data_IF_172911120326
#
_entry.id   IF_172911120326
#
_cell.length_a   1.000
_cell.length_b   1.000
_cell.length_c   1.000
_cell.angle_alpha   90.00
_cell.angle_beta   90.00
_cell.angle_gamma   90.00
#
_symmetry.space_group_name_H-M   'P 1'
#
loop_
_entity.id
_entity.type
_entity.pdbx_description
1 polymer ?
#
# COMPACT_ATOMS: atom_id res chain seq x y z
N UNK A 1 10.88 24.39 -1.95
CA UNK A 1 9.92 23.08 -1.56
C UNK A 1 8.88 22.95 -1.96
N UNK A 2 8.63 22.60 -3.36
CA UNK A 2 6.98 22.59 -3.69
C UNK A 2 6.48 21.21 -3.61
N UNK A 3 5.31 21.05 -3.04
CA UNK A 3 4.82 20.05 -2.73
C UNK A 3 3.63 19.98 -3.59
N UNK A 4 4.15 18.19 -4.28
CA UNK A 4 3.33 18.25 -5.61
C UNK A 4 1.76 17.85 -4.74
N UNK A 5 0.38 18.06 -5.58
CA UNK A 5 -0.46 17.21 -4.88
C UNK A 5 -0.80 16.28 -5.06
N UNK A 6 -1.20 15.60 -3.82
CA UNK A 6 -1.44 13.80 -3.93
C UNK A 6 -2.20 13.83 -5.19
N UNK A 7 -1.69 12.65 -5.32
CA UNK A 7 -2.38 11.45 -6.66
C UNK A 7 -3.67 10.87 -6.31
N UNK A 8 -4.48 10.85 -6.72
CA UNK A 8 -5.98 10.09 -5.77
C UNK A 8 -6.62 9.75 -6.76
N UNK A 9 -6.56 8.29 -6.74
CA UNK A 9 -7.94 7.55 -7.87
C UNK A 9 -8.99 6.67 -6.59
N UNK A 10 -10.01 6.37 -7.60
CA UNK A 10 -10.99 5.71 -6.90
C UNK A 10 -11.16 4.37 -7.89
N UNK A 11 -12.17 3.07 -7.20
CA UNK A 11 -12.15 2.19 -7.87
C UNK A 11 -11.55 0.61 -7.31
N UNK A 12 -10.43 -0.05 -8.19
CA UNK A 12 -10.29 -1.24 -7.40
C UNK A 12 -8.48 -0.41 -7.28
N UNK A 13 -8.45 -0.27 -5.83
CA UNK A 13 -7.41 0.12 -4.81
C UNK A 13 -5.82 -0.68 -5.70
N UNK A 14 -6.07 -2.40 -5.59
CA UNK A 14 -5.29 -3.02 -5.75
C UNK A 14 -4.65 -2.64 -7.08
N UNK A 15 -5.33 -2.94 -7.88
CA UNK A 15 -5.34 -2.66 -9.48
C UNK A 15 -4.66 -1.18 -9.81
N UNK A 16 -5.13 -0.50 -9.12
CA UNK A 16 -4.49 1.23 -9.44
C UNK A 16 -3.28 1.27 -8.65
N UNK A 17 -3.10 0.49 -7.44
CA UNK A 17 -1.39 0.65 -6.73
C UNK A 17 -0.34 0.26 -8.07
N UNK A 18 -0.93 -1.42 -8.46
CA UNK A 18 0.18 -2.13 -9.15
C UNK A 18 0.50 -1.31 -10.79
N UNK A 19 -0.41 -1.02 -11.54
CA UNK A 19 -0.76 -0.02 -12.45
C UNK A 19 0.27 1.05 -11.96
N UNK A 20 -0.26 1.60 -10.66
CA UNK A 20 0.89 3.50 -11.49
C UNK A 20 1.67 2.92 -10.71
N UNK A 21 2.06 1.70 -9.73
CA UNK A 21 3.56 1.41 -9.66
C UNK A 21 4.66 1.39 -10.86
N UNK A 22 3.76 0.24 -11.72
CA UNK A 22 4.69 -0.20 -13.44
C UNK A 22 4.43 1.43 -14.13
N UNK A 23 3.69 2.43 -14.08
CA UNK A 23 3.65 3.18 -14.87
C UNK A 23 4.73 3.95 -14.89
N UNK A 24 5.17 4.57 -13.26
CA UNK A 24 6.51 5.37 -12.85
C UNK A 24 7.39 4.40 -12.56
N UNK A 25 7.96 3.20 -12.81
CA UNK A 25 8.61 2.31 -12.48
C UNK A 25 9.05 2.49 -11.18
N UNK A 26 8.13 2.10 -10.19
CA UNK A 26 8.70 2.74 -8.72
C UNK A 26 9.62 1.78 -8.40
N UNK A 27 10.62 1.43 -7.52
CA UNK A 27 11.88 0.84 -6.94
C UNK A 27 11.13 -0.16 -6.49
N UNK A 28 9.82 0.31 -5.37
CA UNK A 28 9.48 -0.13 -3.82
C UNK A 28 7.81 0.37 -3.97
N UNK A 29 6.69 -0.67 -3.15
CA UNK A 29 6.05 0.05 -2.54
C UNK A 29 5.76 0.30 -0.92
N UNK A 30 5.43 1.12 -0.83
CA UNK A 30 5.55 1.64 0.71
C UNK A 30 3.76 1.86 0.98
N UNK A 31 3.22 0.71 2.29
CA UNK A 31 2.30 0.48 2.62
C UNK A 31 1.78 0.90 4.09
N UNK A 32 1.16 1.78 4.27
CA UNK A 32 0.79 2.29 5.42
C UNK A 32 -0.52 1.20 5.86
N UNK A 33 -0.67 0.66 6.98
CA UNK A 33 -1.52 -0.11 7.98
C UNK A 33 -1.71 0.66 9.08
N UNK A 34 -3.39 0.36 9.85
CA UNK A 34 -3.32 0.71 11.02
C UNK A 34 -3.51 -0.88 11.60
N UNK A 35 -3.12 -0.29 13.44
CA UNK A 35 -2.28 -1.53 14.23
C UNK A 35 -3.88 -2.05 14.55
N UNK A 36 -4.38 -2.86 14.71
CA UNK A 36 -5.81 -3.69 14.62
C UNK A 36 -5.19 -4.21 16.17
N UNK A 37 -6.72 -4.54 16.82
CA UNK A 37 -6.31 -5.37 18.53
C UNK A 37 -6.29 -6.29 18.47
N UNK A 38 -6.21 -6.55 19.35
CA UNK A 38 -5.36 -7.96 20.51
C UNK A 38 -6.05 -8.98 20.25
N UNK A 39 -7.41 -9.27 19.60
CA UNK A 39 -8.29 -9.84 19.15
C UNK A 39 -8.34 -10.47 17.50
N UNK A 40 -7.41 -10.30 17.23
CA UNK A 40 -6.36 -11.36 16.16
C UNK A 40 -7.24 -11.35 14.95
N UNK A 41 -7.54 -10.89 13.76
CA UNK A 41 -7.88 -11.55 12.81
C UNK A 41 -7.31 -11.06 11.28
N UNK A 42 -6.54 -9.44 11.65
CA UNK A 42 -6.03 -9.07 10.54
C UNK A 42 -4.86 -8.41 10.81
N UNK A 43 -3.48 -8.35 10.71
CA UNK A 43 -2.06 -7.69 10.86
C UNK A 43 -2.00 -6.69 10.07
N UNK A 44 -2.39 -7.29 8.82
CA UNK A 44 -2.78 -6.80 6.89
C UNK A 44 -3.98 -6.27 7.23
N UNK A 45 -4.58 -5.05 6.72
CA UNK A 45 -5.65 -5.02 6.01
C UNK A 45 -5.49 -5.73 4.39
N UNK A 46 -6.63 -6.22 3.94
CA UNK A 46 -7.14 -6.79 2.57
C UNK A 46 -6.66 -6.21 1.45
N UNK A 47 -6.97 -4.89 1.32
CA UNK A 47 -5.55 -4.54 0.00
C UNK A 47 -3.87 -4.48 0.04
N UNK A 48 -3.65 -4.39 1.47
CA UNK A 48 -2.03 -4.74 1.89
C UNK A 48 -1.87 -6.38 1.76
N UNK A 49 -2.46 -6.64 1.62
CA UNK A 49 -2.53 -8.91 1.39
C UNK A 49 -2.46 -9.16 0.22
N UNK A 50 -3.51 -8.02 -0.65
CA UNK A 50 -3.17 -8.58 -1.74
C UNK A 50 -2.70 -8.13 -3.27
N UNK A 51 -2.06 -6.66 -2.64
CA UNK A 51 -0.64 -5.78 -3.09
C UNK A 51 1.30 -6.86 -2.52
N UNK A 52 0.83 -7.32 -1.97
CA UNK A 52 1.98 -8.22 -1.42
C UNK A 52 2.10 -9.37 -1.98
N UNK A 53 0.59 -9.80 -2.42
CA UNK A 53 0.51 -11.55 -2.69
C UNK A 53 0.98 -11.13 -4.02
N UNK A 54 0.32 -10.27 -5.05
CA UNK A 54 -0.12 -9.52 -6.44
C UNK A 54 0.74 -8.91 -7.05
N UNK A 55 2.16 -8.12 -6.24
CA UNK A 55 2.89 -7.05 -6.57
C UNK A 55 4.57 -7.97 -6.96
N UNK A 56 5.11 -7.02 -8.23
CA UNK A 56 6.71 -7.26 -8.90
C UNK A 56 7.25 -6.79 -8.03
N UNK A 57 7.55 -6.19 -6.86
CA UNK A 57 8.67 -5.23 -7.04
C UNK A 57 8.50 -5.53 -5.17
N UNK A 58 9.61 -4.96 -4.48
CA UNK A 58 9.58 -5.02 -2.86
C UNK A 58 8.37 -3.80 -2.53
N UNK A 59 7.54 -4.52 -0.90
CA UNK A 59 6.62 -3.94 -0.59
C UNK A 59 6.86 -3.75 0.63
N UNK A 60 7.31 -2.77 1.38
CA UNK A 60 7.39 -2.10 2.71
C UNK A 60 6.00 -2.15 3.23
N UNK A 61 5.67 -2.63 4.14
CA UNK A 61 4.40 -2.23 5.02
C UNK A 61 5.27 -1.81 6.41
N UNK A 62 4.61 -0.88 6.86
CA UNK A 62 4.45 -0.32 8.46
C UNK A 62 2.93 -0.36 9.05
N UNK A 63 3.19 -0.14 10.32
CA UNK A 63 2.07 0.48 11.21
C UNK A 63 2.32 1.88 11.67
N UNK A 64 1.76 2.65 12.18
CA UNK A 64 2.24 3.55 12.74
C UNK A 64 2.86 3.02 14.52
N UNK A 65 3.94 3.12 15.03
CA UNK A 65 4.37 2.88 16.02
C UNK A 65 4.46 3.85 17.10
N UNK A 66 4.29 4.10 18.58
CA UNK A 66 4.33 4.26 19.13
C UNK A 66 5.58 5.59 19.06
#
# INVERSE_FOLDING_TARGET
MTYSSPYQSSGDAVQNILETATAIDADLLSIGGRKRSPTGKALFGSVAQQVMLRSDRPVLFSTAGE
#
